data_IF_469872708241
#
_entry.id   IF_469872708241
#
_cell.length_a   1.000
_cell.length_b   1.000
_cell.length_c   1.000
_cell.angle_alpha   90.00
_cell.angle_beta   90.00
_cell.angle_gamma   90.00
#
_symmetry.space_group_name_H-M   'P 1'
#
loop_
_entity.id
_entity.type
_entity.pdbx_description
1 polymer ?
#
# COMPACT_ATOMS: atom_id res chain seq x y z
N UNK A 1 -2.12 8.04 3.22
CA UNK A 1 -1.34 8.11 2.31
C UNK A 1 -1.15 9.44 1.89
N UNK A 2 -0.45 10.27 1.82
CA UNK A 2 0.21 11.59 0.91
C UNK A 2 0.78 11.54 0.00
N UNK A 3 0.27 12.03 -1.53
CA UNK A 3 1.15 12.79 -2.82
C UNK A 3 1.85 13.70 -2.72
N UNK A 4 3.30 14.31 -2.65
CA UNK A 4 3.88 15.50 -2.57
C UNK A 4 5.18 15.28 -3.91
N UNK A 5 5.39 15.88 -3.98
CA UNK A 5 6.69 16.59 -5.44
C UNK A 5 7.55 15.36 -5.43
N UNK A 6 8.00 14.68 -4.53
CA UNK A 6 9.03 13.95 -4.24
C UNK A 6 8.37 12.51 -4.12
N UNK A 7 7.48 11.89 -4.01
CA UNK A 7 6.75 10.96 -4.14
C UNK A 7 5.54 10.88 -3.46
N UNK A 8 5.30 9.60 -2.81
CA UNK A 8 4.43 8.71 -1.95
C UNK A 8 4.55 8.18 -0.44
N UNK A 9 3.58 9.18 0.56
CA UNK A 9 4.59 8.45 1.33
C UNK A 9 3.10 7.59 2.54
N UNK A 10 3.52 6.57 3.63
CA UNK A 10 2.33 6.12 4.55
C UNK A 10 2.83 6.71 5.54
N UNK A 11 1.97 7.31 6.52
CA UNK A 11 2.16 7.55 7.27
C UNK A 11 0.89 7.31 8.84
N UNK A 12 1.46 7.01 9.90
CA UNK A 12 0.15 6.56 11.03
C UNK A 12 0.97 7.89 12.13
N UNK A 13 -0.42 8.68 12.55
CA UNK A 13 -0.42 9.79 13.39
C UNK A 13 0.59 10.63 12.99
N UNK A 14 0.79 11.41 12.07
CA UNK A 14 1.89 11.96 11.59
C UNK A 14 3.04 11.28 11.22
N UNK A 15 3.57 10.06 11.66
CA UNK A 15 4.82 9.65 11.61
C UNK A 15 4.82 8.55 10.21
N UNK A 16 5.70 9.25 9.72
CA UNK A 16 6.55 8.29 8.64
C UNK A 16 6.96 6.52 8.80
N UNK A 17 5.81 6.15 7.65
CA UNK A 17 5.79 4.25 8.13
C UNK A 17 6.58 3.85 6.84
N UNK A 18 6.66 4.13 5.75
CA UNK A 18 7.58 4.25 3.98
C UNK A 18 7.02 5.37 3.34
N UNK A 19 8.24 5.42 2.22
CA UNK A 19 7.74 6.12 1.03
C UNK A 19 8.37 5.48 0.20
N UNK A 20 7.71 5.77 -0.78
CA UNK A 20 7.82 5.72 -2.31
C UNK A 20 8.31 6.93 -3.19
N UNK A 21 9.30 6.90 -3.93
CA UNK A 21 9.62 8.21 -4.31
C UNK A 21 9.04 8.02 -5.91
N UNK A 22 9.20 9.44 -6.26
CA UNK A 22 8.39 9.80 -7.79
C UNK A 22 9.37 9.06 -8.80
N UNK A 23 10.01 7.72 -9.08
CA UNK A 23 10.21 7.07 -10.00
C UNK A 23 9.25 6.08 -10.56
N UNK A 24 9.53 5.54 -11.72
CA UNK A 24 8.92 4.02 -11.84
C UNK A 24 8.43 3.61 -11.06
N UNK A 25 9.73 2.92 -10.49
CA UNK A 25 9.54 1.67 -9.57
C UNK A 25 8.79 1.99 -7.80
N UNK A 26 8.76 3.17 -7.76
CA UNK A 26 8.08 4.00 -6.54
C UNK A 26 6.89 4.04 -6.52
N UNK A 27 6.75 4.50 -7.80
CA UNK A 27 5.23 4.43 -8.16
C UNK A 27 4.11 3.34 -8.26
N UNK A 28 4.95 2.50 -9.16
CA UNK A 28 4.32 0.75 -9.00
C UNK A 28 3.86 0.35 -7.53
N UNK A 29 4.67 0.61 -6.68
CA UNK A 29 4.90 0.57 -5.45
C UNK A 29 3.48 0.92 -4.84
N UNK A 30 3.53 2.29 -5.07
CA UNK A 30 2.31 3.17 -4.59
C UNK A 30 1.20 2.73 -5.27
N UNK A 31 1.05 2.57 -6.48
CA UNK A 31 -0.05 1.46 -6.68
C UNK A 31 -0.65 0.17 -6.07
N UNK A 32 0.13 -0.46 -6.06
CA UNK A 32 0.30 -2.19 -5.53
C UNK A 32 -0.44 -1.93 -3.93
N UNK A 33 0.42 -0.85 -3.48
CA UNK A 33 -0.14 -0.55 -1.81
C UNK A 33 -1.75 0.11 -1.77
N UNK A 34 -2.03 1.01 -2.70
CA UNK A 34 -3.43 1.34 -2.64
C UNK A 34 -4.23 0.55 -3.13
N UNK A 35 -3.80 -0.60 -4.04
CA UNK A 35 -4.74 -2.00 -4.20
C UNK A 35 -4.89 -2.61 -3.11
N UNK A 36 -3.99 -2.58 -2.13
CA UNK A 36 -3.77 -3.81 -1.55
C UNK A 36 -4.77 -2.93 0.00
N UNK A 37 -4.88 -1.36 0.04
CA UNK A 37 -5.08 -1.12 1.12
C UNK A 37 -6.35 -0.84 0.93
N UNK A 38 -6.96 -0.82 -0.37
CA UNK A 38 -8.38 -0.31 -1.20
C UNK A 38 -8.88 0.71 -0.82
N UNK A 39 -7.92 1.69 -0.71
CA UNK A 39 -7.86 3.06 -0.86
C UNK A 39 -6.91 3.71 -2.09
N UNK A 40 -7.61 4.45 -2.52
CA UNK A 40 -7.24 5.41 -3.93
C UNK A 40 -5.98 6.10 -3.61
N UNK A 41 -5.23 5.95 -4.45
CA UNK A 41 -3.85 6.83 -5.10
C UNK A 41 -3.86 7.94 -4.61
N UNK A 42 -3.42 9.11 -3.79
CA UNK A 42 -3.97 10.21 -3.79
C UNK A 42 -3.67 11.16 -5.02
N UNK A 43 -4.04 12.32 -5.44
CA UNK A 43 -3.21 12.64 -6.44
C UNK A 43 -2.28 13.80 -5.52
N UNK A 44 -1.24 14.66 -6.56
CA UNK A 44 -0.13 15.90 -5.97
C UNK A 44 -0.91 16.81 -5.29
N UNK A 45 -0.02 16.56 -3.84
CA UNK A 45 -0.70 18.02 -3.18
C UNK A 45 -1.71 16.71 -2.31
N UNK A 46 -2.11 15.91 -2.60
CA UNK A 46 -3.78 14.89 -1.90
C UNK A 46 -3.36 14.06 -1.06
N UNK A 47 -4.26 13.76 0.01
CA UNK A 47 -3.90 12.82 1.02
C UNK A 47 -5.19 12.30 0.97
N UNK A 48 -5.08 10.33 1.10
CA UNK A 48 -6.06 9.75 1.66
C UNK A 48 -6.13 9.06 2.50
N UNK A 49 -7.32 8.80 3.46
CA UNK A 49 -7.17 7.59 4.33
C UNK A 49 -7.59 6.74 4.78
N UNK A 50 -7.10 5.54 5.59
CA UNK A 50 -8.65 4.57 6.22
C UNK A 50 -7.97 3.91 7.36
N UNK A 51 -8.82 2.72 7.46
CA UNK A 51 -8.41 1.59 8.69
C UNK A 51 -7.94 0.59 7.97
N UNK A 52 -6.85 0.14 8.82
CA UNK A 52 -6.04 -1.38 7.95
C UNK A 52 -5.85 -2.06 9.46
N UNK A 53 -5.66 -3.29 9.18
CA UNK A 53 -5.54 -4.27 10.42
C UNK A 53 -3.78 -4.43 10.50
N UNK A 54 -3.06 -4.38 11.40
CA UNK A 54 -1.58 -5.30 11.83
C UNK A 54 -0.91 -5.70 10.46
N UNK A 55 -1.84 -6.88 10.28
CA UNK A 55 -1.75 -8.02 9.17
C UNK A 55 -1.55 -7.21 7.67
N UNK A 56 -2.54 -6.48 7.16
CA UNK A 56 -2.44 -5.92 6.14
C UNK A 56 -1.62 -4.95 6.29
N UNK A 57 -0.91 -3.80 7.39
CA UNK A 57 -0.24 -3.57 7.53
C UNK A 57 1.13 -4.04 6.78
N UNK A 58 1.89 -5.13 7.69
CA UNK A 58 3.18 -5.84 6.90
C UNK A 58 2.90 -6.10 5.90
N UNK A 59 1.80 -6.15 4.66
CA UNK A 59 1.69 -6.89 3.37
C UNK A 59 2.03 -5.42 2.44
N UNK A 60 1.54 -4.27 3.48
CA UNK A 60 1.62 -2.92 2.55
C UNK A 60 3.47 -2.38 2.68
N UNK A 61 4.19 -2.63 3.73
CA UNK A 61 4.99 -2.79 4.04
C UNK A 61 6.34 -3.45 3.27
N UNK A 62 5.54 -4.73 3.01
CA UNK A 62 6.59 -5.72 2.30
C UNK A 62 6.56 -4.93 0.40
N UNK A 63 5.50 -4.51 0.10
CA UNK A 63 5.43 -3.95 -1.01
C UNK A 63 5.78 -3.03 -1.00
N UNK A 64 6.48 -1.83 -0.43
CA UNK A 64 7.41 -0.59 -0.27
C UNK A 64 8.62 -0.90 -0.62
N UNK A 65 8.74 -2.20 -0.17
CA UNK A 65 10.17 -3.08 -0.33
C UNK A 65 10.96 -3.53 -1.84
N UNK A 66 9.58 -3.19 -2.54
CA UNK A 66 9.68 -4.35 -3.66
C UNK A 66 10.55 -3.34 -5.15
N UNK A 67 11.44 -3.68 -5.50
CA UNK A 67 11.67 -3.09 -6.72
C UNK A 67 11.52 -3.91 -8.07
N UNK A 68 10.57 -2.60 -8.32
CA UNK A 68 9.60 -2.79 -10.08
C UNK A 68 10.10 -2.71 -10.96
N UNK A 69 11.54 -2.44 -11.08
CA UNK A 69 12.64 -2.66 -12.05
C UNK A 69 13.02 -3.93 -11.99
N UNK A 70 13.15 -4.67 -11.76
CA UNK A 70 12.87 -6.15 -11.56
C UNK A 70 11.69 -6.99 -11.84
N UNK A 71 11.32 -7.60 -13.15
CA UNK A 71 10.35 -8.09 -13.64
C UNK A 71 9.80 -8.81 -12.02
N UNK A 72 10.67 -9.94 -11.83
CA UNK A 72 10.31 -11.04 -10.61
C UNK A 72 9.45 -10.26 -9.79
N UNK A 73 9.40 -8.98 -9.14
CA UNK A 73 8.72 -8.21 -8.30
C UNK A 73 7.56 -7.97 -8.60
N UNK A 74 7.02 -7.66 -10.04
CA UNK A 74 5.57 -7.75 -10.31
C UNK A 74 4.45 -9.26 -9.56
N UNK A 75 5.48 -10.27 -9.99
CA UNK A 75 4.52 -11.26 -9.51
C UNK A 75 4.71 -11.77 -8.02
N UNK A 76 5.56 -11.11 -7.60
CA UNK A 76 5.61 -11.49 -5.86
C UNK A 76 4.50 -9.94 -5.16
N UNK A 77 4.51 -8.83 -6.25
CA UNK A 77 3.63 -8.07 -5.57
C UNK A 77 1.92 -8.28 -6.19
N UNK A 78 2.04 -9.00 -6.70
CA UNK A 78 0.49 -9.52 -7.69
C UNK A 78 -0.28 -10.66 -5.97
N UNK A 79 1.07 -11.44 -5.87
CA UNK A 79 0.64 -12.37 -4.72
C UNK A 79 0.18 -11.50 -3.23
N UNK A 80 1.24 -10.75 -2.83
CA UNK A 80 0.99 -9.99 -1.70
C UNK A 80 -0.66 -8.81 -1.78
N UNK A 81 -1.10 -8.74 -3.20
CA UNK A 81 -2.13 -8.02 -2.82
C UNK A 81 -3.13 -9.37 -3.42
N UNK A 82 -3.02 -9.90 -3.60
CA UNK A 82 -3.75 -10.98 -3.37
C UNK A 82 -4.02 -11.96 -2.23
N UNK A 83 -3.38 -11.59 -0.81
CA UNK A 83 -3.26 -11.88 0.28
C UNK A 83 -4.10 -10.86 0.92
N UNK A 84 -3.16 -9.54 0.91
CA UNK A 84 -4.16 -8.45 1.41
C UNK A 84 -5.72 -8.29 0.97
N UNK A 85 -5.97 -8.30 -0.16
CA UNK A 85 -7.90 -8.84 -0.63
C UNK A 85 -8.30 -9.20 0.48
N UNK A 86 -7.87 -10.96 0.42
CA UNK A 86 -8.26 -11.53 0.96
C UNK A 86 -8.17 -11.79 2.30
N UNK A 87 -7.48 -10.66 3.09
CA UNK A 87 -7.41 -10.40 4.61
C UNK A 87 -8.61 -9.24 4.78
N UNK A 88 -8.69 -8.29 3.63
CA UNK A 88 -9.75 -7.63 3.81
C UNK A 88 -11.20 -7.86 3.89
N UNK A 89 -11.74 -9.35 3.19
CA UNK A 89 -13.08 -9.68 2.80
C UNK A 89 -13.03 -10.77 4.29
N UNK A 90 -12.10 -11.54 5.09
CA UNK A 90 -11.34 -12.03 6.00
C UNK A 90 -12.41 -11.21 7.33
N UNK A 91 -12.02 -10.19 7.45
CA UNK A 91 -12.56 -9.27 8.12
C UNK A 91 -13.85 -8.62 8.46
N UNK A 92 -14.40 -8.70 7.11
CA UNK A 92 -16.61 -8.76 6.74
C UNK A 92 -17.25 -9.62 8.08
N UNK A 93 -16.59 -10.55 8.55
CA UNK A 93 -16.79 -12.09 8.83
C UNK A 93 -17.20 -12.54 10.31
N UNK A 94 -16.65 -11.46 11.21
CA UNK A 94 -16.46 -11.14 12.28
C UNK A 94 -17.67 -10.23 13.05
N UNK A 95 -18.82 -10.27 12.67
CA UNK A 95 -19.84 -9.46 13.30
C UNK A 95 -20.68 -10.64 13.76
N UNK A 96 -20.37 -10.90 14.93
CA UNK A 96 -21.09 -12.02 15.37
C UNK A 96 -20.10 -12.21 16.71
N UNK A 97 -20.37 -11.55 17.90
CA UNK A 97 -20.07 -11.65 19.01
C UNK A 97 -20.70 -10.50 20.11
#
# INVERSE_FOLDING_TARGET
MNQDKSGVTVTHKGRVLTRMYLNRSGMNAAVAISEAMAIKLPALGGSTSGLVSTGLLYRVLALSQLDFRNPTSYELASELVDEAISMQRGASTTSGV
#
